data_IF_929866988235
#
_entry.id   IF_929866988235
#
_cell.length_a   1.000
_cell.length_b   1.000
_cell.length_c   1.000
_cell.angle_alpha   90.00
_cell.angle_beta   90.00
_cell.angle_gamma   90.00
#
_symmetry.space_group_name_H-M   'P 1'
#
loop_
_entity.id
_entity.type
_entity.pdbx_description
1 polymer ?
#
# COMPACT_ATOMS: atom_id res chain seq x y z
N UNK A 1 -15.88 -20.27 -20.39
CA UNK A 1 -16.50 -19.80 -19.19
C UNK A 1 -17.65 -18.46 -19.04
N UNK A 2 -18.65 -18.39 -19.69
CA UNK A 2 -19.51 -17.26 -19.66
C UNK A 2 -20.02 -16.93 -18.53
N UNK A 3 -19.32 -16.46 -17.37
CA UNK A 3 -19.62 -15.48 -16.38
C UNK A 3 -20.17 -14.56 -15.90
N UNK A 4 -21.19 -14.22 -15.09
CA UNK A 4 -21.45 -12.99 -15.13
C UNK A 4 -20.54 -12.31 -14.41
N UNK A 5 -20.08 -10.77 -14.37
CA UNK A 5 -19.29 -9.88 -13.57
C UNK A 5 -19.77 -10.18 -12.32
N UNK A 6 -20.89 -10.19 -12.11
CA UNK A 6 -21.42 -10.57 -10.24
C UNK A 6 -21.09 -11.70 -10.09
N UNK A 7 -21.10 -12.80 -10.24
CA UNK A 7 -20.52 -14.36 -10.38
C UNK A 7 -18.92 -14.60 -10.35
N UNK A 8 -18.46 -13.75 -10.86
CA UNK A 8 -16.97 -13.68 -10.52
C UNK A 8 -16.82 -13.37 -9.49
N UNK A 9 -17.07 -11.61 -8.99
CA UNK A 9 -16.90 -10.97 -8.20
C UNK A 9 -17.01 -11.90 -6.83
N UNK A 10 -18.37 -12.64 -6.72
CA UNK A 10 -18.69 -13.50 -5.52
C UNK A 10 -17.49 -14.67 -5.25
N UNK A 11 -17.06 -15.72 -6.33
CA UNK A 11 -16.34 -16.62 -6.50
C UNK A 11 -14.54 -15.88 -6.01
N UNK A 12 -14.55 -14.81 -6.29
CA UNK A 12 -12.95 -13.77 -6.17
C UNK A 12 -13.34 -13.69 -4.75
N UNK A 13 -14.38 -13.02 -4.38
CA UNK A 13 -14.06 -12.96 -2.57
C UNK A 13 -14.02 -13.76 -1.82
N UNK A 14 -14.67 -15.23 -2.14
CA UNK A 14 -13.85 -16.47 -1.51
C UNK A 14 -12.13 -16.96 -1.59
N UNK A 15 -11.63 -16.27 -3.03
CA UNK A 15 -10.77 -17.02 -2.91
C UNK A 15 -9.87 -15.72 -2.01
N UNK A 16 -9.98 -14.86 -1.89
CA UNK A 16 -9.05 -13.69 -1.47
C UNK A 16 -9.68 -12.61 -1.30
N UNK A 17 -9.19 -11.31 -0.30
CA UNK A 17 -10.02 -10.17 -0.20
C UNK A 17 -9.94 -8.87 -1.77
N UNK A 18 -8.82 -8.74 -2.21
CA UNK A 18 -8.23 -7.95 -2.75
C UNK A 18 -8.79 -8.40 -4.31
N UNK A 19 -9.41 -9.72 -4.90
CA UNK A 19 -9.77 -10.54 -5.82
C UNK A 19 -10.98 -9.19 -6.06
N UNK A 20 -12.00 -9.20 -5.53
CA UNK A 20 -13.33 -8.10 -6.13
C UNK A 20 -12.45 -6.86 -6.80
N UNK A 21 -11.77 -6.43 -6.19
CA UNK A 21 -11.20 -5.00 -6.51
C UNK A 21 -10.67 -5.03 -7.87
N UNK A 22 -9.48 -6.36 -8.24
CA UNK A 22 -8.88 -6.67 -9.57
C UNK A 22 -10.11 -7.40 -10.58
N UNK A 23 -10.96 -7.78 -10.72
CA UNK A 23 -12.16 -8.13 -11.52
C UNK A 23 -13.24 -6.54 -11.25
N UNK A 24 -12.82 -5.87 -10.38
CA UNK A 24 -13.69 -4.63 -11.08
C UNK A 24 -13.11 -3.41 -11.53
N UNK A 25 -11.61 -3.78 -11.56
CA UNK A 25 -10.79 -3.41 -12.31
C UNK A 25 -10.82 -1.29 -12.74
N UNK A 26 -10.98 -0.45 -11.58
CA UNK A 26 -11.67 0.71 -11.55
C UNK A 26 -11.31 0.92 -10.08
N UNK A 27 -11.13 2.01 -10.08
CA UNK A 27 -10.55 2.76 -8.68
C UNK A 27 -11.96 2.68 -7.85
N UNK A 28 -11.67 2.19 -6.53
CA UNK A 28 -12.43 1.89 -5.87
C UNK A 28 -12.46 2.18 -4.26
N UNK A 29 -13.33 2.94 -3.47
CA UNK A 29 -13.20 2.34 -2.24
C UNK A 29 -13.39 1.17 -1.63
N UNK A 30 -12.50 0.43 -0.89
CA UNK A 30 -12.85 -0.78 -0.63
C UNK A 30 -13.50 -1.25 0.88
N UNK A 31 -14.74 -1.78 1.75
CA UNK A 31 -14.99 -1.77 2.53
C UNK A 31 -15.56 -3.54 2.97
N UNK A 32 -15.92 -4.13 4.04
CA UNK A 32 -16.24 -5.00 4.31
C UNK A 32 -14.96 -6.29 4.07
N UNK A 33 -14.49 -7.16 3.87
CA UNK A 33 -13.58 -7.76 3.41
C UNK A 33 -13.27 -8.10 2.03
N UNK A 34 -13.27 -6.65 1.64
CA UNK A 34 -13.25 -6.70 0.27
C UNK A 34 -13.66 -6.39 -1.01
N UNK A 35 -15.04 -7.41 -0.39
CA UNK A 35 -16.61 -7.35 -1.39
C UNK A 35 -17.02 -6.28 -1.90
N UNK A 36 -17.00 -4.65 -0.79
CA UNK A 36 -17.72 -3.78 -1.15
C UNK A 36 -17.14 -2.69 -1.83
N UNK A 37 -17.50 -2.14 -3.20
CA UNK A 37 -16.68 -1.38 -3.69
C UNK A 37 -17.57 -0.16 -3.99
N UNK A 38 -16.66 1.18 -3.50
CA UNK A 38 -17.54 2.16 -4.04
C UNK A 38 -16.72 3.25 -4.85
N UNK A 39 -16.57 3.81 -6.27
CA UNK A 39 -16.59 4.48 -7.13
C UNK A 39 -15.29 5.34 -6.44
N UNK A 40 -14.76 5.50 -6.98
CA UNK A 40 -14.00 6.87 -6.32
C UNK A 40 -12.92 7.39 -7.89
N UNK A 41 -12.37 8.45 -7.64
CA UNK A 41 -11.21 9.30 -8.63
C UNK A 41 -10.12 8.83 -8.48
N UNK A 42 -9.68 8.63 -9.21
CA UNK A 42 -7.98 8.10 -9.48
C UNK A 42 -7.16 9.90 -9.06
N UNK A 43 -6.14 9.44 -8.16
CA UNK A 43 -5.39 10.89 -8.19
C UNK A 43 -4.49 11.36 -9.11
N UNK A 44 -3.93 12.27 -9.81
CA UNK A 44 -3.27 12.67 -11.45
C UNK A 44 -1.72 12.93 -10.56
N UNK A 45 -1.88 12.82 -8.93
CA UNK A 45 -0.42 12.77 -8.41
C UNK A 45 0.68 11.70 -8.84
N UNK A 46 1.82 11.87 -9.06
CA UNK A 46 2.76 11.55 -9.59
C UNK A 46 3.34 10.15 -8.04
N UNK A 47 3.61 9.23 -7.96
CA UNK A 47 4.03 8.38 -7.08
C UNK A 47 5.48 7.88 -6.82
N UNK A 48 6.19 8.20 -6.14
CA UNK A 48 7.44 7.38 -5.77
C UNK A 48 7.12 5.74 -5.02
N UNK A 49 7.38 4.95 -5.73
CA UNK A 49 7.35 3.55 -4.61
C UNK A 49 8.83 3.05 -4.71
N UNK A 50 9.17 3.10 -3.45
CA UNK A 50 10.65 2.86 -2.66
C UNK A 50 10.25 1.25 -2.67
N UNK A 51 11.75 0.29 -2.96
CA UNK A 51 11.86 -0.93 -2.51
C UNK A 51 12.96 -1.27 -1.36
N UNK A 52 12.99 -0.97 -0.07
CA UNK A 52 14.25 -1.00 0.93
C UNK A 52 14.98 -2.69 0.62
N UNK A 53 14.91 -3.32 -0.12
CA UNK A 53 15.07 -4.41 -0.50
C UNK A 53 15.31 -5.56 0.85
N UNK A 54 14.47 -5.36 1.43
CA UNK A 54 14.47 -6.51 2.15
C UNK A 54 13.31 -7.27 1.70
N UNK A 55 12.76 -8.64 2.72
CA UNK A 55 11.96 -9.56 2.84
C UNK A 55 11.10 -9.33 3.99
N UNK A 56 9.70 -9.27 3.84
CA UNK A 56 8.57 -8.94 5.16
C UNK A 56 8.00 -10.71 4.89
N UNK A 57 8.14 -10.99 5.99
CA UNK A 57 6.85 -12.26 6.04
C UNK A 57 5.21 -11.44 6.45
N UNK A 58 4.39 -11.86 5.28
CA UNK A 58 3.48 -11.39 5.42
C UNK A 58 2.79 -11.94 6.57
N UNK A 59 2.88 -13.24 7.02
CA UNK A 59 2.09 -14.50 8.06
C UNK A 59 2.65 -13.60 9.53
N UNK A 60 4.06 -13.37 9.41
CA UNK A 60 4.50 -12.68 10.77
C UNK A 60 3.58 -11.26 11.10
N UNK A 61 3.84 -10.10 9.76
CA UNK A 61 3.08 -9.07 10.41
C UNK A 61 1.67 -9.14 10.35
N UNK A 62 0.81 -10.07 10.38
CA UNK A 62 -0.64 -10.17 10.67
C UNK A 62 -0.48 -11.28 11.94
N UNK A 63 0.29 -12.03 12.48
CA UNK A 63 0.54 -12.46 13.42
C UNK A 63 0.56 -10.98 14.42
N UNK A 64 1.89 -10.24 14.13
CA UNK A 64 2.02 -9.23 15.09
C UNK A 64 0.61 -7.72 15.18
N UNK A 65 0.00 -8.29 14.19
CA UNK A 65 -0.88 -7.50 14.34
C UNK A 65 -2.10 -7.77 14.75
N UNK A 66 -2.37 -8.96 15.24
CA UNK A 66 -3.55 -9.81 16.14
C UNK A 66 -2.93 -9.41 17.45
N UNK A 67 -1.67 -9.84 17.67
CA UNK A 67 -1.16 -9.65 18.80
C UNK A 67 -1.68 -8.15 19.37
N UNK A 68 -0.83 -7.10 19.07
CA UNK A 68 -1.47 -5.91 19.41
C UNK A 68 -2.72 -5.50 19.45
N UNK A 69 -3.42 -5.85 18.72
CA UNK A 69 -5.16 -5.71 18.67
C UNK A 69 -5.74 -6.42 19.78
N UNK A 70 -5.39 -7.68 20.33
CA UNK A 70 -5.81 -8.39 21.84
C UNK A 70 -4.96 -7.74 22.78
N UNK A 71 -3.79 -7.07 22.74
CA UNK A 71 -3.56 -6.03 23.77
C UNK A 71 -4.08 -5.02 23.69
N UNK A 72 -4.30 -4.10 23.10
CA UNK A 72 -5.74 -2.46 23.25
C UNK A 72 -6.40 -2.90 23.56
N UNK A 73 -7.31 -3.88 23.12
CA UNK A 73 -8.85 -4.19 23.33
C UNK A 73 -9.39 -3.81 21.55
N UNK A 74 -10.24 -4.05 21.65
CA UNK A 74 -11.14 -3.79 19.98
C UNK A 74 -11.60 -2.13 19.90
N UNK A 75 -10.79 -1.52 20.42
CA UNK A 75 -11.00 -0.35 19.79
C UNK A 75 -10.44 0.27 18.30
N UNK A 76 -11.05 0.13 17.73
CA UNK A 76 -11.22 0.17 16.50
C UNK A 76 -10.70 1.63 16.04
N UNK A 77 -8.81 1.55 16.17
CA UNK A 77 -8.53 3.14 15.68
C UNK A 77 -8.29 2.65 13.88
N UNK A 78 -9.63 3.42 13.40
CA UNK A 78 -9.18 3.95 12.38
C UNK A 78 -7.73 4.59 12.42
N UNK A 79 -6.53 4.06 11.99
CA UNK A 79 -5.85 4.71 11.43
C UNK A 79 -6.00 5.89 9.95
N UNK A 80 -5.55 6.87 9.63
CA UNK A 80 -5.42 7.46 8.73
C UNK A 80 -3.77 6.65 7.90
N UNK A 81 -3.18 5.58 8.00
CA UNK A 81 -2.65 4.78 7.98
C UNK A 81 -2.39 3.62 7.65
N UNK A 82 -1.33 3.02 6.97
CA UNK A 82 -1.60 1.53 7.33
C UNK A 82 -1.25 0.96 8.64
N UNK A 83 -2.18 -0.14 9.02
CA UNK A 83 -1.85 -0.54 10.81
C UNK A 83 -0.89 -1.40 10.55
N UNK A 84 -0.16 -1.80 9.41
CA UNK A 84 1.51 -2.56 9.29
C UNK A 84 2.50 -1.18 9.30
N UNK A 85 2.02 -0.17 9.78
CA UNK A 85 3.33 0.67 9.62
C UNK A 85 4.18 0.62 10.59
N UNK A 86 3.38 0.59 11.71
CA UNK A 86 4.25 0.53 12.95
C UNK A 86 4.96 -0.59 13.61
N UNK A 87 4.01 -1.85 13.02
CA UNK A 87 4.50 -2.81 13.20
C UNK A 87 5.97 -2.92 12.47
N UNK A 88 5.90 -2.22 11.37
CA UNK A 88 7.33 -2.14 9.94
C UNK A 88 8.37 -1.62 11.12
N UNK A 89 7.49 -0.53 11.89
CA UNK A 89 8.98 0.55 12.49
C UNK A 89 9.40 0.03 12.74
N UNK A 90 8.97 -1.15 14.40
CA UNK A 90 9.75 -1.53 15.18
C UNK A 90 10.11 -3.21 14.82
N UNK A 91 10.13 -3.63 13.88
CA UNK A 91 10.70 -4.89 13.21
C UNK A 91 12.15 -4.19 12.91
N UNK A 92 11.97 -3.11 11.79
CA UNK A 92 13.02 -2.82 11.03
C UNK A 92 13.32 -1.10 11.13
N UNK A 93 14.45 -1.16 12.85
CA UNK A 93 13.92 0.38 13.12
C UNK A 93 14.59 1.29 12.21
N UNK A 94 15.71 0.80 11.52
CA UNK A 94 17.13 1.39 11.27
C UNK A 94 16.28 2.12 9.79
N UNK A 95 15.67 1.10 9.10
CA UNK A 95 14.59 2.00 7.88
C UNK A 95 13.91 2.24 8.30
N UNK A 96 12.82 2.46 9.72
CA UNK A 96 11.92 3.46 9.75
C UNK A 96 12.33 4.73 9.95
N UNK A 97 13.62 4.89 10.81
CA UNK A 97 14.30 5.87 11.15
C UNK A 97 14.67 6.75 10.24
N UNK A 98 15.13 5.98 9.13
CA UNK A 98 15.87 6.70 7.84
C UNK A 98 14.60 7.00 7.21
N UNK A 99 13.37 6.70 6.88
CA UNK A 99 12.49 7.42 6.01
C UNK A 99 11.55 8.28 7.09
N UNK A 100 11.45 8.48 8.28
CA UNK A 100 11.58 9.45 9.22
C UNK A 100 12.22 10.60 9.33
N UNK A 101 13.11 10.47 9.05
CA UNK A 101 14.27 11.35 8.46
C UNK A 101 14.10 12.03 7.43
N UNK A 102 13.84 11.29 6.06
CA UNK A 102 13.93 11.69 5.05
C UNK A 102 12.37 12.21 4.58
N UNK A 103 11.57 11.92 5.62
CA UNK A 103 10.02 12.81 5.20
C UNK A 103 10.20 14.53 5.76
N UNK A 104 10.77 14.55 6.72
CA UNK A 104 11.54 15.76 7.25
C UNK A 104 12.36 16.42 6.54
N UNK A 105 13.35 16.07 6.31
CA UNK A 105 13.89 16.53 5.21
C UNK A 105 13.19 17.28 3.94
N UNK A 106 12.66 16.00 3.26
CA UNK A 106 11.86 16.76 1.71
C UNK A 106 10.44 17.28 2.23
N UNK A 107 10.14 17.11 3.43
CA UNK A 107 8.86 17.61 3.42
C UNK A 107 7.51 16.48 2.89
N UNK A 108 8.11 15.00 2.89
CA UNK A 108 7.36 14.13 2.07
C UNK A 108 6.48 13.35 3.21
N UNK A 109 5.68 12.48 2.76
CA UNK A 109 4.96 11.33 4.02
C UNK A 109 4.68 10.28 3.47
N UNK A 110 5.69 8.92 3.71
CA UNK A 110 5.35 7.51 3.14
C UNK A 110 4.72 6.67 4.01
N UNK A 111 3.97 5.79 3.37
CA UNK A 111 2.89 5.05 3.41
C UNK A 111 3.62 3.66 3.34
N UNK A 112 3.79 2.49 3.52
CA UNK A 112 3.85 1.15 3.47
C UNK A 112 2.80 0.74 2.67
N UNK A 113 3.26 -0.09 1.63
CA UNK A 113 2.32 -0.70 1.13
C UNK A 113 1.70 -2.32 1.45
N UNK A 114 0.63 -2.94 1.43
CA UNK A 114 0.34 -4.19 1.96
C UNK A 114 0.92 -3.91 3.37
N UNK A 115 1.68 -5.46 3.68
CA UNK A 115 2.83 -5.51 4.62
C UNK A 115 4.34 -4.78 4.52
N UNK A 116 4.57 -4.60 3.75
CA UNK A 116 5.93 -3.96 3.06
C UNK A 116 6.86 -4.45 2.49
N UNK A 117 8.03 -4.54 2.27
CA UNK A 117 8.68 -3.50 2.93
C UNK A 117 8.85 -2.11 1.67
N UNK A 118 7.86 -2.44 0.87
CA UNK A 118 7.92 -1.07 0.29
C UNK A 118 7.01 -0.26 0.63
N UNK A 119 7.39 1.37 -0.17
CA UNK A 119 7.18 2.19 0.72
C UNK A 119 6.53 3.08 -0.66
N UNK A 120 5.58 3.86 -0.50
CA UNK A 120 5.52 5.09 -1.38
C UNK A 120 5.04 6.84 -1.15
N UNK A 121 4.63 7.49 -1.47
CA UNK A 121 4.45 8.96 -1.21
C UNK A 121 3.85 9.11 -2.61
N UNK A 122 2.87 10.28 -2.13
CA UNK A 122 2.80 11.20 -3.47
C UNK A 122 3.52 12.31 -3.60
N UNK A 123 4.00 12.75 -4.80
CA UNK A 123 4.60 13.76 -4.90
C UNK A 123 4.32 14.52 -6.17
N UNK A 124 4.76 16.01 -6.48
CA UNK A 124 4.41 17.07 -7.32
C UNK A 124 5.66 17.36 -8.08
N UNK A 125 6.82 17.92 -7.36
CA UNK A 125 7.66 18.51 -7.86
C UNK A 125 8.97 17.12 -7.92
N UNK A 126 9.20 17.27 -9.65
CA UNK A 126 10.70 16.08 -9.62
C UNK A 126 11.34 16.61 -9.35
N UNK A 127 12.25 17.46 -8.66
CA UNK A 127 13.12 17.96 -8.71
C UNK A 127 13.51 17.45 -7.05
N UNK A 128 12.96 17.96 -6.04
CA UNK A 128 12.63 17.26 -4.67
C UNK A 128 12.94 15.84 -4.74
N UNK A 129 12.53 15.05 -5.98
CA UNK A 129 12.31 13.85 -5.65
C UNK A 129 13.91 13.04 -6.13
N UNK A 130 14.30 13.92 -7.41
CA UNK A 130 15.89 13.55 -7.71
C UNK A 130 16.81 13.90 -6.86
N UNK A 131 16.65 14.61 -5.64
CA UNK A 131 17.79 15.00 -4.59
C UNK A 131 17.30 13.78 -3.40
N UNK A 132 15.74 13.63 -3.62
CA UNK A 132 15.31 12.95 -2.32
C UNK A 132 16.07 11.46 -2.56
N UNK A 133 16.14 10.72 -4.14
CA UNK A 133 16.55 9.34 -4.30
C UNK A 133 18.32 9.53 -4.33
N UNK A 134 18.89 10.32 -4.26
CA UNK A 134 20.57 10.27 -4.01
C UNK A 134 20.41 10.06 -2.46
N UNK A 135 19.69 10.30 -1.57
CA UNK A 135 20.09 10.10 -0.12
C UNK A 135 19.21 8.67 0.06
N UNK A 136 18.80 7.42 -0.68
CA UNK A 136 18.54 6.36 -0.22
C UNK A 136 19.76 5.64 -0.46
N UNK A 137 19.76 4.44 0.48
CA UNK A 137 21.37 3.06 0.01
C UNK A 137 21.20 2.98 -1.31
N UNK A 138 22.45 2.82 -1.87
CA UNK A 138 22.31 2.50 -3.29
C UNK A 138 21.88 1.00 -3.69
N UNK A 139 21.69 0.01 -2.32
CA UNK A 139 20.70 -1.57 -2.59
C UNK A 139 19.38 -1.28 -2.08
N UNK A 140 18.79 -0.42 -2.38
CA UNK A 140 17.40 -0.19 -2.47
C UNK A 140 16.46 0.14 -3.99
N UNK A 141 15.80 0.21 -4.33
CA UNK A 141 15.31 0.17 -5.82
C UNK A 141 13.82 1.54 -5.51
N UNK A 142 14.03 2.04 -6.28
CA UNK A 142 12.93 3.39 -7.03
C UNK A 142 12.12 3.42 -8.03
N UNK A 143 11.11 3.46 -7.78
CA UNK A 143 10.43 3.42 -8.91
C UNK A 143 9.02 4.77 -9.15
N UNK A 144 9.25 5.70 -10.12
CA UNK A 144 8.35 6.76 -10.64
C UNK A 144 7.29 5.96 -11.66
N UNK A 145 5.66 5.83 -10.85
CA UNK A 145 4.68 5.26 -11.33
C UNK A 145 3.59 6.41 -11.26
N UNK A 146 3.01 6.28 -12.12
CA UNK A 146 1.74 6.38 -12.23
C UNK A 146 0.45 5.68 -11.78
N UNK A 147 -0.93 6.25 -11.31
CA UNK A 147 -1.87 5.91 -11.34
C UNK A 147 -2.65 4.98 -12.39
N UNK A 148 -2.94 3.91 -12.36
CA UNK A 148 -3.74 3.28 -13.71
C UNK A 148 -5.35 3.71 -13.73
N UNK A 149 -6.24 4.22 -14.81
CA UNK A 149 -7.41 4.67 -14.42
C UNK A 149 -7.83 3.19 -14.27
N UNK A 150 -8.27 2.51 -15.12
CA UNK A 150 -8.18 1.66 -15.38
C UNK A 150 -7.19 0.41 -15.36
N UNK A 151 -7.79 -0.76 -15.13
CA UNK A 151 -7.11 -2.44 -15.18
C UNK A 151 -6.44 -2.27 -16.59
N UNK A 152 -5.25 -3.08 -17.29
CA UNK A 152 -5.15 -3.16 -18.49
C UNK A 152 -5.75 -4.73 -18.81
N UNK A 153 -6.05 -5.52 -17.90
CA UNK A 153 -7.07 -6.97 -17.85
C UNK A 153 -8.33 -6.60 -18.67
N UNK A 154 -8.74 -5.35 -18.60
CA UNK A 154 -10.61 -4.86 -19.05
C UNK A 154 -10.33 -4.46 -20.33
N UNK A 155 -9.11 -4.67 -21.30
CA UNK A 155 -9.58 -3.55 -22.79
C UNK A 155 -9.54 -5.45 -23.52
N UNK A 156 -10.41 -5.78 -23.01
CA UNK A 156 -10.55 -7.30 -24.56
C UNK A 156 -12.22 -7.49 -24.24
#
# INVERSE_FOLDING_TARGET
LNLSRIKLTQLGAELGADIPFFINGKNANVSGFGEILSPCDSTNSKILLIYPNIHVSTKEMFHELQTQRKLQGDEKIYAKHNDFQDIFNKKFPVIGDLFSRLEEEFNLEFTITGTGSSHFCFYKNELEISEFVKKIPNNWRFFNVEPLQYSPINDN
#
